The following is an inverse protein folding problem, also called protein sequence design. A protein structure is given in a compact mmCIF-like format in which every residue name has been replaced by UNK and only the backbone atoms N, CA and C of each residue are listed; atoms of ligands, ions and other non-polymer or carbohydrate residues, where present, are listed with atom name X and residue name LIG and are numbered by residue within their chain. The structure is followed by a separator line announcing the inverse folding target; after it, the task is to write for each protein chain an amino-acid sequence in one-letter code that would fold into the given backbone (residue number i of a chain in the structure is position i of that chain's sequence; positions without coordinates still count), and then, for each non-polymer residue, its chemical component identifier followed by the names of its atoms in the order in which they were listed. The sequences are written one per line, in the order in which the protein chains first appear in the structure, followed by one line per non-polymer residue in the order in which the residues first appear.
data_IF_536007230932
#
_entry.id   IF_536007230932
#
_cell.length_a   1.000
_cell.length_b   1.000
_cell.length_c   1.000
_cell.angle_alpha   90.00
_cell.angle_beta   90.00
_cell.angle_gamma   90.00
#
_symmetry.space_group_name_H-M   'P 1'
#
loop_
_entity.id
_entity.type
_entity.pdbx_description
1 polymer ?
#
# COMPACT_ATOMS: atom_id res chain seq x y z
N UNK A 1 -14.34 -57.82 21.45
CA UNK A 1 -13.66 -58.07 19.76
C UNK A 1 -13.64 -56.48 19.73
N UNK A 2 -13.13 -55.66 19.44
CA UNK A 2 -12.55 -54.33 20.10
C UNK A 2 -13.57 -53.47 18.77
N UNK A 3 -13.78 -52.29 18.78
CA UNK A 3 -13.99 -51.41 17.77
C UNK A 3 -12.62 -50.33 17.53
N UNK A 4 -11.86 -50.80 16.58
CA UNK A 4 -11.21 -49.46 16.43
C UNK A 4 -11.72 -48.61 15.07
N UNK A 5 -12.44 -47.72 15.59
CA UNK A 5 -12.74 -46.63 14.58
C UNK A 5 -11.74 -45.54 14.41
N UNK A 6 -11.25 -44.98 13.24
CA UNK A 6 -10.73 -44.81 11.85
C UNK A 6 -10.77 -42.88 12.94
N UNK A 7 -9.40 -42.87 13.80
CA UNK A 7 -9.23 -40.87 13.35
C UNK A 7 -8.27 -40.82 12.59
N UNK A 8 -8.76 -40.92 10.77
CA UNK A 8 -8.34 -40.37 9.61
C UNK A 8 -8.32 -39.45 9.04
N UNK A 9 -9.18 -38.39 9.49
CA UNK A 9 -9.75 -37.69 7.78
C UNK A 9 -10.43 -36.12 8.94
N UNK A 10 -9.26 -35.80 10.41
CA UNK A 10 -9.72 -34.62 11.02
C UNK A 10 -8.61 -33.66 10.80
N UNK A 11 -7.20 -34.10 10.09
CA UNK A 11 -6.24 -33.29 9.54
C UNK A 11 -6.22 -32.21 8.92
N UNK A 12 -6.46 -32.45 7.54
CA UNK A 12 -6.34 -31.55 6.36
C UNK A 12 -7.19 -30.03 6.17
N UNK A 13 -8.09 -30.58 7.16
CA UNK A 13 -8.85 -28.70 7.59
C UNK A 13 -8.30 -27.86 8.01
N UNK A 14 -7.76 -27.90 9.52
CA UNK A 14 -7.23 -27.25 10.25
C UNK A 14 -5.67 -26.68 9.76
N UNK A 15 -5.47 -27.24 9.01
CA UNK A 15 -3.93 -26.95 8.83
C UNK A 15 -4.08 -25.66 7.13
N UNK A 16 -5.07 -25.58 6.83
CA UNK A 16 -5.47 -24.77 5.20
C UNK A 16 -5.69 -23.44 6.50
N UNK A 17 -6.47 -22.96 7.56
CA UNK A 17 -6.78 -21.74 7.96
C UNK A 17 -5.45 -21.35 9.33
N UNK A 18 -5.01 -22.41 10.00
CA UNK A 18 -3.61 -21.58 10.55
C UNK A 18 -2.75 -21.52 9.83
N UNK A 19 -2.29 -22.40 8.31
CA UNK A 19 -1.24 -21.21 7.97
C UNK A 19 -1.43 -19.37 7.57
N UNK A 20 -2.57 -19.31 7.68
CA UNK A 20 -2.52 -17.86 7.64
C UNK A 20 -2.74 -16.96 9.01
N UNK A 21 -3.21 -17.89 10.37
CA UNK A 21 -3.19 -16.76 11.42
C UNK A 21 -2.36 -17.21 12.31
N UNK A 22 -1.63 -18.24 11.95
CA UNK A 22 -0.48 -18.37 13.32
C UNK A 22 0.76 -17.71 13.07
N UNK A 23 1.05 -16.73 11.94
CA UNK A 23 1.87 -16.14 11.74
C UNK A 23 1.60 -14.36 12.19
N UNK A 24 0.40 -13.87 12.40
CA UNK A 24 0.25 -12.85 12.68
C UNK A 24 0.13 -12.64 14.40
N UNK A 25 1.27 -11.54 14.45
CA UNK A 25 1.52 -10.97 16.16
C UNK A 25 -0.12 -10.85 16.76
N UNK A 26 -0.11 -11.28 18.00
CA UNK A 26 -1.37 -10.99 19.14
C UNK A 26 -2.05 -9.70 18.51
N UNK A 27 -3.20 -9.51 18.13
CA UNK A 27 -4.12 -8.38 17.69
C UNK A 27 -4.12 -7.45 19.05
N UNK A 28 -3.88 -7.58 20.76
CA UNK A 28 -4.04 -6.70 21.32
C UNK A 28 -2.68 -5.99 21.39
N UNK A 29 -1.70 -5.80 20.98
CA UNK A 29 0.07 -5.69 20.74
C UNK A 29 -0.13 -3.83 21.01
N UNK A 30 -0.41 -2.76 21.91
CA UNK A 30 -0.66 -1.45 21.50
C UNK A 30 0.05 -0.96 20.46
N UNK A 31 1.37 -1.06 20.81
CA UNK A 31 2.27 -0.29 19.78
C UNK A 31 1.82 -0.84 18.20
N UNK A 32 1.43 -2.05 18.26
CA UNK A 32 0.90 -2.58 16.80
C UNK A 32 -0.33 -1.93 16.19
N UNK A 33 -1.21 -1.69 17.01
CA UNK A 33 -2.15 -0.59 16.67
C UNK A 33 -2.27 0.36 16.23
N UNK A 34 -1.27 1.04 16.80
CA UNK A 34 -0.60 2.47 16.72
C UNK A 34 0.03 2.56 15.43
N UNK A 35 0.91 1.82 15.27
CA UNK A 35 1.23 1.40 13.94
C UNK A 35 -0.09 1.41 12.76
N UNK A 36 -0.82 0.20 12.74
CA UNK A 36 -2.04 -0.17 12.11
C UNK A 36 -2.89 1.38 11.79
N UNK A 37 -3.23 1.72 13.16
CA UNK A 37 -3.74 2.83 13.08
C UNK A 37 -3.46 4.27 12.00
N UNK A 38 -1.88 4.41 12.22
CA UNK A 38 -1.19 5.54 11.72
C UNK A 38 -1.30 4.94 9.75
N UNK A 39 -0.96 4.15 9.78
CA UNK A 39 -1.17 3.14 8.24
C UNK A 39 -2.33 3.59 7.48
N UNK A 40 -3.36 2.68 8.28
CA UNK A 40 -4.74 3.23 7.88
C UNK A 40 -5.10 5.09 7.82
N UNK A 41 -4.83 6.29 8.66
CA UNK A 41 -5.01 7.18 8.67
C UNK A 41 -4.10 7.64 7.00
N UNK A 42 -3.24 8.06 6.99
CA UNK A 42 -2.56 7.93 6.00
C UNK A 42 -2.86 7.51 4.69
N UNK A 43 -3.26 6.15 4.45
CA UNK A 43 -3.84 5.53 2.95
C UNK A 43 -5.38 5.57 3.27
N UNK A 44 -6.27 6.21 4.18
CA UNK A 44 -7.65 6.20 3.71
C UNK A 44 -8.14 4.97 3.87
N UNK A 45 -7.68 4.06 4.66
CA UNK A 45 -8.17 2.63 4.56
C UNK A 45 -9.54 2.99 5.57
N UNK A 46 -10.76 1.99 5.43
CA UNK A 46 -11.64 1.50 5.68
C UNK A 46 -11.25 1.13 6.94
N UNK A 47 -10.94 -0.81 6.95
CA UNK A 47 -10.49 -1.67 7.54
C UNK A 47 -9.30 -1.92 7.80
N UNK A 48 -8.78 -2.41 8.98
CA UNK A 48 -7.45 -2.83 9.17
C UNK A 48 -7.30 -4.39 8.31
N UNK A 49 -8.56 -5.00 8.06
CA UNK A 49 -8.00 -6.29 7.33
C UNK A 49 -7.39 -5.76 5.73
N UNK A 50 -7.53 -4.47 5.47
CA UNK A 50 -6.81 -4.35 3.88
C UNK A 50 -5.41 -4.14 4.22
N UNK A 51 -5.02 -4.03 6.05
CA UNK A 51 -3.12 -4.18 6.40
C UNK A 51 -2.86 -4.89 6.19
N UNK A 52 -4.07 -6.07 6.99
CA UNK A 52 -3.44 -7.61 7.27
C UNK A 52 -2.85 -8.17 5.74
N UNK A 53 -4.27 -7.83 4.57
CA UNK A 53 -3.85 -8.58 3.49
C UNK A 53 -2.60 -8.08 2.89
N UNK A 54 -2.11 -6.92 2.83
CA UNK A 54 -0.72 -5.96 2.59
C UNK A 54 0.40 -7.11 3.27
N UNK A 55 -0.11 -6.69 4.29
CA UNK A 55 1.12 -7.63 4.87
C UNK A 55 1.30 -9.25 4.62
N UNK A 56 0.57 -9.63 4.79
CA UNK A 56 -0.02 -11.16 4.11
C UNK A 56 1.12 -11.44 2.79
N UNK A 57 0.36 -10.73 1.58
CA UNK A 57 0.89 -10.42 0.25
C UNK A 57 2.28 -10.41 0.59
N UNK A 58 2.84 -9.59 1.20
CA UNK A 58 4.45 -8.95 1.77
C UNK A 58 5.14 -10.23 2.21
N UNK A 59 4.93 -10.56 3.43
CA UNK A 59 5.32 -11.88 3.70
C UNK A 59 5.40 -12.98 2.73
N UNK A 60 4.45 -12.98 2.11
CA UNK A 60 4.54 -14.58 0.71
C UNK A 60 5.83 -13.98 -0.25
N UNK A 61 5.58 -12.91 -0.50
CA UNK A 61 6.67 -12.50 -1.59
C UNK A 61 8.08 -12.42 -0.43
N UNK A 62 8.40 -11.86 0.14
CA UNK A 62 9.78 -12.10 1.47
C UNK A 62 9.77 -13.85 1.32
N UNK A 63 8.99 -14.75 1.31
CA UNK A 63 8.92 -16.35 1.92
C UNK A 63 9.75 -16.77 0.85
N UNK A 64 8.98 -16.47 -0.31
CA UNK A 64 9.39 -16.56 -1.77
C UNK A 64 10.94 -16.69 -1.98
N UNK A 65 11.45 -14.95 -1.92
CA UNK A 65 12.28 -14.46 -2.12
C UNK A 65 13.17 -15.39 -1.02
N UNK A 66 13.51 -15.63 0.22
CA UNK A 66 14.31 -16.02 0.83
C UNK A 66 14.52 -17.64 0.93
N UNK A 67 13.41 -18.85 0.27
CA UNK A 67 13.68 -20.00 -0.32
C UNK A 67 14.43 -19.29 -1.83
N UNK A 68 14.76 -18.60 -3.02
CA UNK A 68 14.90 -19.24 -3.80
C UNK A 68 16.67 -18.40 -3.81
N UNK A 69 17.31 -17.95 -2.30
CA UNK A 69 18.11 -17.37 -2.06
C UNK A 69 18.77 -18.70 -1.51
N UNK A 70 18.51 -19.26 -0.86
CA UNK A 70 18.94 -20.71 -0.33
C UNK A 70 18.78 -22.04 -1.68
N UNK A 71 18.21 -21.69 -2.96
CA UNK A 71 18.41 -22.80 -3.87
C UNK A 71 19.23 -22.02 -4.72
N UNK A 72 19.58 -20.84 -5.15
CA UNK A 72 20.30 -20.73 -5.88
C UNK A 72 21.98 -21.25 -5.85
N UNK A 73 22.21 -21.48 -4.35
CA UNK A 73 23.42 -22.19 -4.86
C UNK A 73 23.34 -23.82 -5.24
N UNK A 74 22.01 -24.31 -4.96
CA UNK A 74 22.65 -25.71 -4.88
C UNK A 74 21.80 -26.26 -6.04
N UNK A 75 20.74 -25.75 -7.02
CA UNK A 75 20.00 -25.84 -8.31
C UNK A 75 20.12 -24.94 -9.60
N UNK A 76 21.21 -25.53 -10.63
CA UNK A 76 21.48 -24.57 -11.79
C UNK A 76 20.01 -25.21 -12.60
N UNK A 77 19.55 -23.84 -13.43
CA UNK A 77 18.88 -23.57 -13.70
C UNK A 77 17.00 -23.49 -13.78
N UNK A 78 16.61 -24.21 -12.56
CA UNK A 78 15.16 -23.99 -11.89
C UNK A 78 15.02 -23.07 -11.40
N UNK A 79 15.89 -22.64 -10.18
CA UNK A 79 15.97 -21.63 -9.09
C UNK A 79 16.27 -20.48 -10.35
N UNK A 80 17.18 -20.14 -11.14
CA UNK A 80 17.25 -18.97 -11.81
C UNK A 80 16.21 -18.33 -12.44
N UNK A 81 15.59 -19.43 -13.41
CA UNK A 81 13.99 -18.62 -13.73
C UNK A 81 12.92 -18.95 -13.02
N UNK A 82 12.57 -19.28 -11.88
CA UNK A 82 12.13 -18.91 -10.69
C UNK A 82 12.15 -17.32 -10.42
N UNK A 83 13.35 -17.16 -10.12
CA UNK A 83 13.86 -16.03 -9.80
C UNK A 83 13.90 -15.00 -10.48
N UNK A 84 13.95 -14.95 -11.68
CA UNK A 84 13.41 -14.58 -13.01
C UNK A 84 12.21 -14.05 -13.07
N UNK A 85 11.42 -14.85 -13.08
CA UNK A 85 10.18 -15.24 -13.57
C UNK A 85 9.40 -14.39 -12.05
N UNK A 86 10.00 -14.67 -10.76
CA UNK A 86 9.71 -13.58 -9.54
C UNK A 86 9.87 -12.07 -9.63
N UNK A 87 10.82 -11.66 -10.05
CA UNK A 87 11.45 -10.31 -10.64
C UNK A 87 10.34 -9.97 -11.27
N UNK A 88 10.40 -10.79 -12.73
CA UNK A 88 9.51 -9.86 -13.40
C UNK A 88 8.04 -9.82 -12.85
N UNK A 89 7.60 -10.53 -12.44
CA UNK A 89 5.98 -10.55 -11.77
C UNK A 89 5.73 -9.10 -11.06
N UNK A 90 7.17 -9.16 -9.95
CA UNK A 90 7.04 -7.78 -9.15
C UNK A 90 7.60 -6.53 -9.96
N UNK A 91 8.39 -7.03 -10.85
CA UNK A 91 8.48 -5.24 -11.92
C UNK A 91 6.79 -5.34 -12.76
N UNK A 92 6.46 -5.42 -13.06
CA UNK A 92 5.04 -5.57 -13.86
C UNK A 92 4.24 -5.44 -12.71
N UNK A 93 4.05 -6.01 -11.38
CA UNK A 93 3.27 -4.79 -10.70
C UNK A 93 3.98 -3.33 -10.38
N UNK A 94 5.33 -2.93 -10.68
CA UNK A 94 5.68 -1.49 -10.30
C UNK A 94 6.11 -1.64 -8.89
N UNK A 95 6.47 -3.04 -8.25
CA UNK A 95 6.93 -2.64 -6.41
C UNK A 95 8.56 -2.83 -6.74
N UNK A 96 9.11 -2.97 -7.85
CA UNK A 96 10.76 -3.32 -8.05
C UNK A 96 11.24 -2.33 -9.41
N UNK A 97 12.42 -1.83 -9.49
CA UNK A 97 13.11 -1.86 -10.43
C UNK A 97 13.11 -3.01 -11.25
N UNK A 98 13.67 -2.81 -12.63
CA UNK A 98 13.95 -3.54 -13.91
C UNK A 98 15.49 -4.39 -13.13
N UNK A 99 16.57 -3.47 -12.47
CA UNK A 99 17.70 -4.11 -12.14
C UNK A 99 17.64 -4.64 -10.66
N UNK A 100 16.55 -4.64 -10.12
CA UNK A 100 16.37 -5.28 -8.97
C UNK A 100 16.97 -6.83 -8.43
N UNK A 101 17.39 -6.73 -7.64
CA UNK A 101 17.93 -7.97 -6.77
C UNK A 101 16.97 -8.72 -5.70
N UNK A 102 17.24 -9.82 -5.55
CA UNK A 102 16.10 -10.95 -4.28
C UNK A 102 16.35 -9.72 -3.05
N UNK A 103 17.39 -9.34 -2.95
CA UNK A 103 17.93 -8.27 -1.70
C UNK A 103 16.95 -7.21 -1.44
N UNK A 104 16.49 -6.91 -2.42
CA UNK A 104 15.58 -5.95 -2.89
C UNK A 104 14.29 -6.03 -2.78
N UNK A 105 13.82 -7.34 -2.73
CA UNK A 105 12.21 -7.76 -2.38
C UNK A 105 12.36 -7.84 -0.68
N UNK A 106 13.24 -8.19 -0.13
CA UNK A 106 13.02 -8.22 1.61
C UNK A 106 13.10 -7.09 1.88
N UNK A 107 13.36 -5.68 1.44
CA UNK A 107 13.44 -4.65 1.90
C UNK A 107 12.33 -3.74 1.66
N UNK A 108 11.37 -4.71 0.68
CA UNK A 108 9.60 -3.78 0.38
C UNK A 108 9.16 -3.94 1.87
N UNK A 109 8.23 -2.69 1.58
CA UNK A 109 7.67 -2.32 2.88
C UNK A 109 6.19 -2.71 2.65
N UNK A 110 5.26 -2.77 3.79
CA UNK A 110 3.74 -2.55 3.52
C UNK A 110 2.90 -1.75 2.73
N UNK A 111 3.50 -0.43 2.74
CA UNK A 111 3.22 0.61 1.96
C UNK A 111 3.72 1.07 0.81
N UNK A 112 4.55 -0.02 0.38
CA UNK A 112 5.11 -0.04 -1.01
C UNK A 112 3.79 -0.99 -2.03
N UNK A 113 3.26 -1.46 -1.02
CA UNK A 113 2.13 -2.49 -1.72
C UNK A 113 0.81 -1.94 -1.37
N UNK A 114 0.96 -0.82 -0.05
CA UNK A 114 -0.93 -0.31 -0.16
C UNK A 114 -0.50 0.85 -1.55
N UNK A 115 0.66 1.53 -1.95
CA UNK A 115 0.73 2.47 -2.77
C UNK A 115 0.77 1.86 -4.04
N UNK A 116 0.49 0.83 -4.58
CA UNK A 116 0.62 0.44 -6.08
C UNK A 116 -1.31 -0.07 -5.90
N UNK A 117 -1.83 0.45 -5.03
CA UNK A 117 -3.57 0.28 -4.71
C UNK A 117 -4.05 1.43 -5.96
N UNK A 118 -5.11 0.86 -6.76
CA UNK A 118 -5.82 1.62 -7.46
C UNK A 118 -6.34 3.17 -6.92
N UNK A 119 -6.31 3.23 -5.68
CA UNK A 119 -6.88 3.98 -4.30
C UNK A 119 -5.38 5.37 -4.42
N UNK A 120 -4.84 4.78 -4.53
CA UNK A 120 -3.11 5.39 -3.86
C UNK A 120 -2.69 5.60 -5.18
N UNK A 121 -3.09 5.45 -6.25
CA UNK A 121 -2.12 5.80 -7.92
C UNK A 121 -3.17 7.00 -8.21
N UNK A 122 -4.55 7.06 -7.60
CA UNK A 122 -5.59 8.26 -8.60
C UNK A 122 -5.17 9.22 -7.42
N UNK A 123 -4.40 9.28 -6.79
CA UNK A 123 -4.33 10.48 -5.43
C UNK A 123 -3.07 10.77 -5.57
N UNK A 124 -1.59 10.15 -6.17
CA UNK A 124 -0.84 10.14 -6.77
C UNK A 124 -0.65 10.93 -8.21
N UNK A 125 -1.25 10.52 -9.02
CA UNK A 125 -2.03 11.42 -10.03
C UNK A 125 -2.70 12.70 -9.83
N UNK A 126 -3.03 13.16 -8.77
CA UNK A 126 -3.79 14.47 -8.81
C UNK A 126 -4.64 14.19 -8.97
N UNK A 127 -5.39 13.16 -9.35
CA UNK A 127 -6.92 13.26 -9.36
C UNK A 127 -7.79 13.14 -8.29
N UNK A 128 -7.56 13.11 -7.41
CA UNK A 128 -8.22 13.30 -5.67
C UNK A 128 -7.21 14.42 -4.79
N UNK A 129 -7.81 15.30 -4.04
CA UNK A 129 -7.27 15.92 -3.31
C UNK A 129 -6.82 14.96 -2.01
N UNK A 130 -7.44 14.22 -1.39
CA UNK A 130 -7.34 13.50 -0.69
C UNK A 130 -7.33 11.33 -0.72
N UNK A 131 -6.61 10.67 -0.50
CA UNK A 131 -6.50 9.74 -0.12
C UNK A 131 -8.38 8.56 0.24
N UNK A 132 -9.18 9.27 1.12
CA UNK A 132 -10.23 9.06 1.10
C UNK A 132 -11.58 9.63 0.40
N UNK A 133 -10.96 11.04 -0.81
CA UNK A 133 -11.49 10.98 -2.05
C UNK A 133 -11.17 9.97 -2.95
N UNK A 134 -10.15 9.96 -2.73
CA UNK A 134 -9.99 9.05 -4.28
C UNK A 134 -10.39 7.93 -3.85
N UNK A 135 -10.58 7.42 -2.95
CA UNK A 135 -11.71 6.01 -2.44
C UNK A 135 -13.27 6.01 -3.21
N UNK A 136 -13.49 7.38 -3.03
CA UNK A 136 -14.86 7.58 -3.44
C UNK A 136 -15.00 7.87 -4.61
N UNK A 137 -13.97 8.71 -5.04
CA UNK A 137 -14.20 8.27 -6.85
C UNK A 137 -14.09 7.22 -7.39
N UNK A 138 -13.30 6.37 -6.83
CA UNK A 138 -13.11 4.52 -7.52
C UNK A 138 -14.54 4.04 -7.41
N UNK A 139 -15.14 4.18 -6.08
CA UNK A 139 -16.52 3.45 -5.94
C UNK A 139 -17.63 4.00 -6.34
N UNK A 140 -17.55 5.41 -6.74
CA UNK A 140 -18.20 5.82 -7.46
C UNK A 140 -18.61 5.85 -8.82
N UNK A 141 -17.23 4.65 -9.20
CA UNK A 141 -17.00 4.53 -10.95
C UNK A 141 -16.57 5.58 -11.70
N UNK A 142 -16.12 6.89 -11.27
CA UNK A 142 -15.53 7.77 -12.25
C UNK A 142 -14.13 7.97 -12.83
N UNK A 143 -13.72 6.90 -12.49
CA UNK A 143 -12.43 6.46 -12.58
C UNK A 143 -12.20 5.38 -13.95
N UNK A 144 -11.20 5.33 -14.73
CA UNK A 144 -11.21 4.41 -15.22
C UNK A 144 -10.07 4.02 -15.99
N UNK A 145 -9.49 2.75 -16.29
CA UNK A 145 -7.78 2.50 -16.87
C UNK A 145 -8.19 2.01 -17.80
N UNK A 146 -7.30 2.92 -18.79
CA UNK A 146 -7.97 2.61 -20.61
C UNK A 146 -9.32 2.99 -20.63
N UNK A 147 -9.81 2.17 -21.41
CA UNK A 147 -11.33 2.11 -21.36
C UNK A 147 -12.34 1.23 -20.80
N UNK A 148 -11.43 0.83 -19.50
CA UNK A 148 -12.57 -0.08 -18.40
C UNK A 148 -12.97 0.71 -17.21
N UNK A 149 -14.25 0.70 -16.77
CA UNK A 149 -14.20 1.43 -15.52
C UNK A 149 -13.98 0.29 -14.43
N UNK A 150 -13.01 1.14 -13.26
CA UNK A 150 -13.08 0.32 -12.41
C UNK A 150 -13.56 0.64 -11.03
N UNK A 151 -14.26 0.41 -10.08
CA UNK A 151 -14.87 0.47 -9.19
C UNK A 151 -14.28 -0.38 -7.59
N UNK A 152 -13.05 -0.96 -8.03
CA UNK A 152 -12.68 -1.93 -6.68
C UNK A 152 -11.21 -0.86 -6.26
N UNK A 153 -11.24 -0.21 -5.08
CA UNK A 153 -9.94 1.15 -4.86
C UNK A 153 -9.16 0.02 -4.07
N UNK A 154 -9.02 -1.38 -3.75
CA UNK A 154 -8.17 -2.52 -3.70
C UNK A 154 -7.04 -3.15 -4.93
N UNK A 155 -7.80 -2.29 -6.34
CA UNK A 155 -7.41 -3.23 -7.15
C UNK A 155 -5.65 -3.21 -7.20
N UNK A 156 -4.63 -3.74 -7.58
CA UNK A 156 -3.48 -3.87 -8.02
C UNK A 156 -3.18 -3.33 -9.29
N UNK A 157 -3.04 -1.66 -9.48
CA UNK A 157 -2.23 -1.08 -10.65
C UNK A 157 -1.19 -1.96 -11.42
N UNK A 158 -1.19 -2.50 -12.32
CA UNK A 158 0.42 -2.60 -13.01
C UNK A 158 0.87 -1.34 -13.59
N UNK A 159 2.17 -1.86 -13.78
CA UNK A 159 3.08 -0.68 -14.78
C UNK A 159 2.33 0.01 -15.91
N UNK A 160 1.81 -0.87 -16.58
CA UNK A 160 1.60 -0.16 -17.95
C UNK A 160 0.11 0.21 -17.60
N UNK A 161 -0.38 -0.21 -16.68
CA UNK A 161 -2.09 0.39 -16.50
C UNK A 161 -2.26 1.60 -15.99
N UNK A 162 -0.76 2.25 -15.35
CA UNK A 162 -0.67 3.18 -14.47
C UNK A 162 -0.75 4.60 -15.02
N UNK A 163 -0.04 4.38 -16.55
CA UNK A 163 -0.08 5.47 -17.31
C UNK A 163 -1.39 5.88 -17.59
N UNK A 164 -2.34 4.66 -17.96
CA UNK A 164 -4.19 4.92 -18.68
C UNK A 164 -4.70 5.30 -17.40
N UNK A 165 -4.58 5.16 -16.36
CA UNK A 165 -5.89 5.84 -15.41
C UNK A 165 -5.98 7.57 -15.79
N UNK A 166 -7.57 7.61 -15.60
CA UNK A 166 -8.06 8.96 -16.38
C UNK A 166 -9.20 8.94 -15.91
N UNK A 167 -10.21 10.26 -16.08
CA UNK A 167 -11.74 10.05 -15.47
C UNK A 167 -12.12 9.40 -16.38
N UNK A 168 -13.14 8.56 -16.10
CA UNK A 168 -14.28 8.29 -16.87
C UNK A 168 -14.77 8.90 -18.03
N UNK A 169 -15.18 9.18 -19.51
CA UNK A 169 -15.46 9.89 -20.37
C UNK A 169 -17.11 10.15 -20.19
N UNK A 170 -18.00 9.26 -19.38
CA UNK A 170 -19.12 10.02 -19.05
C UNK A 170 -19.21 10.42 -17.82
N UNK A 171 -17.93 10.82 -16.75
CA UNK A 171 -18.13 11.48 -15.47
C UNK A 171 -18.34 13.07 -16.09
N UNK A 172 -18.81 13.78 -14.58
CA UNK A 172 -18.83 14.87 -14.93
C UNK A 172 -17.85 15.82 -14.81
N UNK A 173 -17.01 15.19 -13.98
CA UNK A 173 -15.80 15.25 -13.50
C UNK A 173 -14.48 15.70 -14.70
N UNK A 174 -15.19 14.51 -16.01
CA UNK A 174 -14.10 14.89 -17.08
C UNK A 174 -14.01 16.44 -17.92
N UNK A 175 -15.35 17.10 -17.03
CA UNK A 175 -14.89 18.93 -17.68
C UNK A 175 -13.86 19.53 -16.87
N UNK A 176 -13.12 20.47 -17.30
CA UNK A 176 -12.43 20.58 -16.61
C UNK A 176 -12.29 22.06 -15.66
N UNK A 177 -13.93 22.63 -16.18
CA UNK A 177 -14.74 23.49 -15.45
C UNK A 177 -14.97 23.10 -14.07
N UNK A 178 -15.22 21.98 -13.84
CA UNK A 178 -16.14 20.94 -12.40
C UNK A 178 -15.24 21.48 -11.25
N UNK A 179 -15.91 22.20 -10.66
CA UNK A 179 -15.80 22.88 -8.86
C UNK A 179 -14.75 22.15 -8.25
N UNK A 180 -14.87 20.35 -8.93
CA UNK A 180 -13.93 19.31 -7.70
C UNK A 180 -12.73 19.53 -8.60
N UNK A 181 -12.80 19.69 -9.79
CA UNK A 181 -11.03 19.85 -10.95
C UNK A 181 -10.36 21.28 -10.45
N UNK A 182 -11.53 22.01 -10.67
CA UNK A 182 -10.54 23.73 -10.05
C UNK A 182 -9.97 23.44 -8.52
N UNK A 183 -11.04 23.03 -7.83
CA UNK A 183 -10.16 22.36 -6.47
C UNK A 183 -8.86 21.86 -6.29
N UNK A 184 -9.00 20.90 -6.93
CA UNK A 184 -7.80 19.75 -7.20
C UNK A 184 -6.45 20.78 -7.76
N UNK A 185 -6.56 21.40 -8.57
CA UNK A 185 -5.58 22.18 -9.63
C UNK A 185 -5.01 22.99 -8.52
N UNK A 186 -6.14 24.33 -8.10
CA UNK A 186 -5.61 25.25 -6.83
C UNK A 186 -4.61 24.72 -5.74
N UNK A 187 -4.89 23.24 -5.68
CA UNK A 187 -3.85 23.06 -4.20
C UNK A 187 -2.82 22.23 -4.62
N UNK A 188 -2.86 21.68 -5.93
CA UNK A 188 -1.43 21.27 -6.32
C UNK A 188 -0.73 22.75 -6.70
N UNK A 189 -1.21 23.34 -6.95
CA UNK A 189 -0.70 24.80 -7.66
C UNK A 189 0.12 25.17 -6.45
N UNK A 190 -0.64 24.95 -4.69
CA UNK A 190 -0.42 25.77 -3.99
C UNK A 190 0.99 24.82 -3.18
N UNK A 191 0.23 23.38 -2.95
CA UNK A 191 1.99 22.48 -3.22
C UNK A 191 2.88 22.44 -3.75
N UNK A 192 2.93 22.74 -5.39
CA UNK A 192 4.12 23.51 -6.10
C UNK A 192 4.78 24.98 -5.64
N UNK A 193 3.77 25.62 -5.48
CA UNK A 193 4.85 26.86 -4.71
C UNK A 193 5.44 26.68 -3.24
N UNK A 194 4.81 26.11 -2.37
CA UNK A 194 5.59 25.60 -1.14
C UNK A 194 6.56 24.58 -1.38
N UNK A 195 7.00 24.51 -2.11
CA UNK A 195 8.28 23.01 -2.45
C UNK A 195 9.10 24.28 -3.00
N UNK A 196 8.79 25.04 -3.86
CA UNK A 196 9.41 25.93 -4.54
C UNK A 196 10.06 27.41 -3.28
N UNK A 197 9.64 27.49 -2.33
CA UNK A 197 9.74 28.64 -1.46
C UNK A 197 10.55 28.16 -0.23
N UNK A 198 10.98 26.31 -0.34
CA UNK A 198 12.16 25.47 0.32
C UNK A 198 12.97 25.83 -0.28
N UNK A 199 13.68 27.06 -0.14
CA UNK A 199 15.17 27.29 -0.71
C UNK A 199 16.31 26.15 -0.34
N UNK A 200 17.16 25.60 -2.04
CA UNK A 200 17.97 24.57 -1.56
C UNK A 200 19.13 24.98 -0.60
N UNK A 201 19.29 26.49 0.12
CA UNK A 201 19.92 26.59 0.93
C UNK A 201 19.45 27.01 2.49
N UNK A 202 18.63 26.55 2.79
CA UNK A 202 17.84 26.50 4.24
C UNK A 202 18.94 25.80 5.03
N UNK A 203 19.87 26.12 5.73
CA UNK A 203 20.52 25.42 6.40
C UNK A 203 19.92 24.03 7.40
N UNK A 204 20.96 22.99 8.03
CA UNK A 204 20.48 22.29 8.42
C UNK A 204 19.75 22.26 9.89
N UNK A 205 20.10 23.56 9.95
CA UNK A 205 19.72 24.26 11.74
C UNK A 205 17.94 24.56 12.11
N UNK A 206 17.84 25.07 10.43
CA UNK A 206 16.34 25.43 10.67
C UNK A 206 15.47 23.97 10.38
N UNK A 207 16.12 23.04 9.81
CA UNK A 207 15.16 21.81 10.48
C UNK A 207 15.50 21.30 11.20
N UNK A 208 16.12 21.77 12.20
CA UNK A 208 16.20 21.09 13.68
C UNK A 208 15.34 22.05 14.79
N UNK A 209 15.37 23.31 14.35
CA UNK A 209 14.49 24.35 14.97
C UNK A 209 12.72 24.54 14.90
N UNK A 210 12.43 23.70 13.70
CA UNK A 210 11.04 23.33 13.16
C UNK A 210 10.96 21.82 13.86
N UNK A 211 11.72 21.18 13.71
CA UNK A 211 11.28 19.73 14.70
C UNK A 211 11.13 19.83 16.24
N UNK A 212 12.04 21.01 17.09
CA UNK A 212 11.68 21.35 18.43
C UNK A 212 10.77 21.74 18.28
N UNK A 213 10.58 23.02 17.55
CA UNK A 213 9.20 23.71 17.47
C UNK A 213 7.84 22.47 17.38
N UNK A 214 8.08 21.99 16.64
CA UNK A 214 6.74 20.92 16.50
C UNK A 214 6.62 19.11 18.24
N UNK A 215 8.22 19.52 18.78
CA UNK A 215 7.85 18.75 19.61
C UNK A 215 7.70 19.70 20.94
N UNK A 216 7.69 20.95 20.99
CA UNK A 216 7.34 22.21 22.39
C UNK A 216 5.75 22.33 21.75
N UNK A 217 4.67 21.73 21.12
CA UNK A 217 4.11 22.06 21.46
C UNK A 217 2.95 21.67 22.50
N UNK A 218 2.09 22.32 23.26
CA UNK A 218 2.12 21.56 24.54
C UNK A 218 0.43 20.98 24.75
N UNK A 219 0.48 19.71 25.24
CA UNK A 219 -0.54 18.64 25.20
C UNK A 219 -1.68 19.59 25.79
N UNK A 220 -3.03 19.90 25.10
CA UNK A 220 -3.96 19.87 25.51
C UNK A 220 -4.87 19.19 26.56
N UNK A 221 -4.18 19.40 28.27
CA UNK A 221 -5.13 18.78 28.89
C UNK A 221 -6.37 18.97 28.59
N UNK A 222 -7.31 18.24 28.29
CA UNK A 222 -8.83 18.71 28.32
C UNK A 222 -9.15 17.83 30.35
N UNK A 223 -9.08 18.88 30.94
CA UNK A 223 -9.74 19.04 31.94
C UNK A 223 -10.94 18.60 31.81
N UNK A 224 -11.08 17.72 32.53
CA UNK A 224 -12.58 17.55 33.37
C UNK A 224 -13.37 18.39 34.13
N UNK A 225 -14.60 18.72 33.99
CA UNK A 225 -15.33 19.22 35.23
C UNK A 225 -16.75 19.34 34.46
N UNK A 226 -17.14 18.02 35.99
CA UNK A 226 -18.80 18.24 36.25
C UNK A 226 -19.90 17.39 35.22
#
# INVERSE_FOLDING_TARGET
MSAERSEGCRWESQNFLDLNLTHLPPPWKAARIEEEHAIKAQHGLKNMREIWKAKSQLRRHRRQAMRLIGMVDTTEGHGKREMEDLLRSLHNKGLIQSDASLDDILSLGTEDILNRRLQAQVYYKGLATTMKQARQLVNHGLICIGDQKVTIPSYPVSRDEEEHIKYHPSSGLNNPEHAIRKAIEGRREKAEYAVEEVDPEATPEFAAEVKEAAEAAPSVETGGDE
#
